data_IF_043481450940
#
_entry.id   IF_043481450940
#
_cell.length_a   1.000
_cell.length_b   1.000
_cell.length_c   1.000
_cell.angle_alpha   90.00
_cell.angle_beta   90.00
_cell.angle_gamma   90.00
#
_symmetry.space_group_name_H-M   'P 1'
#
loop_
_entity.id
_entity.type
_entity.pdbx_description
1 polymer ?
#
# COMPACT_ATOMS: atom_id res chain seq x y z
N UNK A 1 -13.94 8.01 -10.45
CA UNK A 1 -13.57 7.40 -9.44
C UNK A 1 -14.39 8.90 -8.01
N UNK A 2 -15.22 8.38 -7.62
CA UNK A 2 -15.85 9.33 -6.21
C UNK A 2 -14.97 9.18 -5.08
N UNK A 3 -14.25 10.53 -4.89
CA UNK A 3 -13.74 11.16 -3.76
C UNK A 3 -14.28 11.09 -2.71
N UNK A 4 -15.57 11.13 -2.32
CA UNK A 4 -16.40 10.62 -1.37
C UNK A 4 -16.50 9.18 -0.73
N UNK A 5 -16.29 8.63 -1.42
CA UNK A 5 -16.23 7.03 -1.05
C UNK A 5 -15.01 6.80 -0.69
N UNK A 6 -14.17 7.37 -1.79
CA UNK A 6 -12.73 6.75 -0.90
C UNK A 6 -12.27 7.65 0.12
N UNK A 7 -13.23 8.75 0.65
CA UNK A 7 -12.94 9.44 2.00
C UNK A 7 -13.57 8.58 3.17
N UNK A 8 -14.94 8.22 2.62
CA UNK A 8 -15.58 6.98 3.81
C UNK A 8 -14.55 5.74 4.01
N UNK A 9 -14.03 5.08 3.05
CA UNK A 9 -13.06 3.95 3.07
C UNK A 9 -12.14 3.99 3.43
N UNK A 10 -11.60 5.01 3.56
CA UNK A 10 -10.26 5.39 4.24
C UNK A 10 -10.53 5.19 6.15
N UNK A 11 -11.89 5.84 6.90
CA UNK A 11 -12.30 5.23 7.76
C UNK A 11 -12.12 3.71 8.49
N UNK A 12 -12.59 3.36 7.38
CA UNK A 12 -12.68 1.60 7.39
C UNK A 12 -11.34 1.08 7.14
N UNK A 13 -10.37 1.45 6.52
CA UNK A 13 -8.96 0.67 5.89
C UNK A 13 -8.20 1.97 6.12
N UNK A 14 -7.64 2.26 7.24
CA UNK A 14 -6.79 3.35 7.23
C UNK A 14 -5.50 3.03 6.11
N UNK A 15 -5.25 2.05 6.34
CA UNK A 15 -3.68 1.36 5.53
C UNK A 15 -3.96 1.65 4.26
N UNK A 16 -3.48 2.64 2.82
CA UNK A 16 -3.52 3.11 1.98
C UNK A 16 -3.22 2.13 0.81
N UNK A 17 -2.14 1.18 1.06
CA UNK A 17 -1.69 -0.26 0.58
C UNK A 17 -3.15 -1.06 1.06
N UNK A 18 -3.72 -1.72 1.42
CA UNK A 18 -4.50 -2.68 2.04
C UNK A 18 -5.70 -1.99 1.35
N UNK A 19 -6.33 -0.79 1.39
CA UNK A 19 -7.34 0.18 0.57
C UNK A 19 -7.21 -0.07 -0.96
N UNK A 20 -6.06 0.15 -1.27
CA UNK A 20 -5.88 0.24 -2.86
C UNK A 20 -5.83 -1.15 -3.41
N UNK A 21 -5.37 -2.14 -2.66
CA UNK A 21 -5.40 -3.79 -3.26
C UNK A 21 -6.84 -4.52 -3.19
N UNK A 22 -7.48 -4.45 -1.84
CA UNK A 22 -8.91 -4.25 -1.94
C UNK A 22 -10.14 -3.89 -2.46
N UNK A 23 -9.98 -2.72 -2.72
CA UNK A 23 -10.71 -1.87 -3.96
C UNK A 23 -10.34 -2.37 -5.27
N UNK A 24 -9.33 -2.56 -5.64
CA UNK A 24 -8.99 -3.37 -7.34
C UNK A 24 -9.32 -4.49 -7.21
N UNK A 25 -9.02 -5.74 -5.99
CA UNK A 25 -9.30 -7.00 -6.62
C UNK A 25 -10.78 -6.77 -6.57
N UNK A 26 -11.53 -6.14 -5.48
CA UNK A 26 -12.67 -6.25 -6.04
C UNK A 26 -13.47 -5.77 -7.00
N UNK A 27 -13.09 -4.64 -7.60
CA UNK A 27 -13.19 -3.95 -8.84
C UNK A 27 -13.51 -4.83 -10.30
N UNK A 28 -12.35 -5.79 -9.95
CA UNK A 28 -11.97 -6.77 -10.81
C UNK A 28 -12.97 -8.00 -10.61
N UNK A 29 -13.78 -8.32 -9.55
CA UNK A 29 -14.68 -9.40 -9.57
C UNK A 29 -15.64 -8.75 -9.73
N UNK A 30 -16.01 -7.34 -9.47
CA UNK A 30 -17.55 -6.84 -10.01
C UNK A 30 -17.45 -6.85 -11.74
N UNK A 31 -16.32 -6.04 -12.31
CA UNK A 31 -16.22 -6.49 -13.84
C UNK A 31 -16.19 -7.41 -14.65
N UNK A 32 -16.07 -9.07 -13.83
CA UNK A 32 -16.20 -10.05 -14.20
C UNK A 32 -17.71 -11.06 -14.24
N UNK A 33 -18.44 -10.02 -13.63
CA UNK A 33 -20.06 -9.78 -13.33
C UNK A 33 -20.39 -10.41 -11.78
N UNK A 34 -19.46 -10.16 -11.10
CA UNK A 34 -19.82 -10.55 -9.43
C UNK A 34 -20.90 -9.60 -9.58
N UNK A 35 -21.87 -10.30 -8.24
CA UNK A 35 -22.96 -9.58 -7.60
C UNK A 35 -22.43 -8.48 -7.06
N UNK A 36 -22.61 -6.99 -6.83
CA UNK A 36 -22.40 -6.30 -5.96
C UNK A 36 -23.00 -6.16 -4.39
N UNK A 37 -22.56 -6.26 -3.36
CA UNK A 37 -23.04 -6.19 -1.70
C UNK A 37 -23.74 -5.00 -1.74
N UNK A 38 -23.67 -3.67 -2.38
CA UNK A 38 -24.25 -2.52 -1.98
C UNK A 38 -25.13 -2.18 -3.19
N UNK A 39 -26.25 -1.71 -3.18
CA UNK A 39 -27.18 -0.88 -4.29
C UNK A 39 -26.44 0.31 -4.74
N UNK A 40 -25.17 1.12 -5.42
CA UNK A 40 -24.49 1.85 -5.80
C UNK A 40 -25.31 2.13 -6.82
N UNK A 41 -25.09 3.65 -7.08
CA UNK A 41 -26.08 3.99 -8.34
C UNK A 41 -24.91 4.05 -9.68
N UNK A 42 -23.58 4.42 -9.15
CA UNK A 42 -22.72 4.63 -10.16
C UNK A 42 -22.12 3.19 -11.18
N UNK A 43 -21.94 3.28 -12.17
CA UNK A 43 -21.56 2.05 -13.21
C UNK A 43 -20.27 1.65 -12.41
N UNK A 44 -19.63 2.59 -12.18
CA UNK A 44 -17.82 2.08 -12.21
C UNK A 44 -17.14 1.06 -10.77
N UNK A 45 -17.22 0.53 -10.88
CA UNK A 45 -16.85 -0.98 -10.48
C UNK A 45 -15.70 -0.61 -9.30
N UNK A 46 -15.34 0.44 -9.29
CA UNK A 46 -14.10 0.87 -8.78
C UNK A 46 -14.78 1.68 -7.11
N UNK A 47 -15.82 2.86 -8.19
CA UNK A 47 -16.58 3.57 -6.63
C UNK A 47 -17.72 2.24 -6.15
N UNK A 48 -18.39 1.59 -6.90
CA UNK A 48 -18.77 0.39 -6.01
C UNK A 48 -17.89 -0.34 -4.81
N UNK A 49 -16.95 -0.65 -5.30
CA UNK A 49 -16.25 -1.41 -4.16
C UNK A 49 -15.74 -0.57 -3.38
N UNK A 50 -15.39 0.79 -3.40
CA UNK A 50 -15.43 1.41 -2.31
C UNK A 50 -16.53 1.79 -1.25
N UNK A 51 -17.80 1.92 -2.01
CA UNK A 51 -18.50 1.71 -1.09
C UNK A 51 -19.07 0.51 0.09
N UNK A 52 -18.78 -0.60 -0.88
CA UNK A 52 -18.93 -1.67 -0.10
C UNK A 52 -17.94 -1.88 1.27
N UNK A 53 -16.63 -1.24 0.92
CA UNK A 53 -15.76 -1.28 2.32
C UNK A 53 -15.82 -0.46 2.77
N UNK A 54 -16.60 1.08 2.33
CA UNK A 54 -16.96 2.21 3.67
C UNK A 54 -18.44 1.56 4.44
N UNK A 55 -19.07 0.83 3.52
CA UNK A 55 -20.28 -0.04 4.58
C UNK A 55 -19.45 -0.89 5.03
N UNK A 56 -18.62 -1.59 5.56
CA UNK A 56 -17.78 -2.46 6.06
C UNK A 56 -18.37 -4.36 5.45
N UNK A 57 -18.95 -4.33 4.38
CA UNK A 57 -19.27 -5.11 3.77
C UNK A 57 -17.96 -6.25 3.09
N UNK A 58 -16.97 -5.61 2.90
CA UNK A 58 -15.92 -6.34 1.74
C UNK A 58 -14.69 -5.60 3.62
N UNK A 59 -14.06 -6.84 3.73
CA UNK A 59 -13.00 -7.12 5.18
C UNK A 59 -11.99 -7.59 4.17
N UNK A 60 -10.64 -6.88 4.74
CA UNK A 60 -9.55 -7.28 4.40
C UNK A 60 -8.67 -8.30 4.84
N UNK A 61 -9.21 -9.71 4.38
CA UNK A 61 -8.56 -10.72 4.96
C UNK A 61 -6.82 -11.30 4.45
N UNK A 62 -5.87 -10.18 4.68
CA UNK A 62 -4.35 -10.14 4.36
C UNK A 62 -3.94 -11.10 5.83
N UNK A 63 -3.81 -12.33 5.17
CA UNK A 63 -2.87 -13.02 6.29
C UNK A 63 -1.84 -12.07 6.78
N UNK A 64 -1.53 -11.65 8.42
CA UNK A 64 -0.76 -10.19 8.58
C UNK A 64 1.15 -11.07 8.56
N UNK A 65 1.27 -11.40 7.52
CA UNK A 65 2.69 -11.64 7.38
C UNK A 65 3.16 -9.46 6.84
N UNK A 66 4.37 -9.43 7.67
CA UNK A 66 4.62 -8.26 7.50
C UNK A 66 5.38 -7.82 6.32
N UNK A 67 4.51 -6.92 5.19
CA UNK A 67 4.86 -6.48 3.88
C UNK A 67 6.07 -6.06 3.99
N UNK A 68 7.00 -7.43 3.71
CA UNK A 68 8.58 -6.55 3.73
C UNK A 68 8.91 -5.97 2.59
N UNK A 69 7.97 -6.35 1.21
CA UNK A 69 8.38 -5.43 0.54
C UNK A 69 9.44 -3.72 0.47
N UNK A 70 8.56 -3.34 0.93
CA UNK A 70 9.15 -1.74 1.47
C UNK A 70 10.26 -1.83 2.45
N UNK A 71 10.37 -2.74 2.65
CA UNK A 71 11.72 -2.84 3.69
C UNK A 71 13.38 -3.34 2.69
N UNK A 72 12.48 -4.00 1.68
CA UNK A 72 13.30 -4.99 0.71
C UNK A 72 13.79 -3.92 0.27
N UNK A 73 13.22 -2.77 -0.40
CA UNK A 73 13.36 -2.02 -1.33
C UNK A 73 14.19 -0.74 -0.48
N UNK A 74 14.23 -0.72 0.43
CA UNK A 74 14.66 0.09 1.73
C UNK A 74 16.62 -0.32 1.68
N UNK A 75 16.56 -1.48 1.85
CA UNK A 75 17.67 -2.58 1.78
C UNK A 75 18.37 -2.42 0.54
N UNK A 76 17.98 -2.67 -0.66
CA UNK A 76 18.44 -2.80 -1.71
C UNK A 76 18.90 -1.35 -2.14
N UNK A 77 18.30 -0.51 -1.88
CA UNK A 77 18.43 0.59 -2.08
C UNK A 77 20.28 0.89 -1.39
N UNK A 78 20.20 0.73 -0.23
CA UNK A 78 21.07 1.09 1.05
C UNK A 78 22.37 0.38 0.55
N UNK A 79 22.33 -1.29 0.04
CA UNK A 79 23.14 -2.21 -0.58
C UNK A 79 23.67 -1.23 -1.67
N UNK A 80 22.97 -0.84 -2.32
CA UNK A 80 23.47 -0.75 -4.05
C UNK A 80 24.09 1.18 -3.43
N UNK A 81 23.65 1.97 -2.56
CA UNK A 81 24.88 3.08 -2.10
C UNK A 81 26.17 2.81 -1.81
N UNK A 82 26.12 1.72 -0.75
CA UNK A 82 27.20 0.76 -0.01
C UNK A 82 28.34 0.58 -0.95
N UNK A 83 27.64 -0.03 -2.27
CA UNK A 83 28.54 -0.58 -3.38
C UNK A 83 29.33 0.38 -4.67
N UNK A 84 28.19 1.62 -4.15
CA UNK A 84 28.80 3.12 -5.33
C UNK A 84 29.79 3.72 -4.81
N UNK A 85 30.34 3.27 -3.51
CA UNK A 85 31.34 4.34 -2.79
C UNK A 85 31.09 5.34 -2.46
N UNK A 86 29.69 5.62 -1.68
CA UNK A 86 29.70 7.25 -1.46
C UNK A 86 30.30 7.35 0.12
N UNK A 87 30.75 6.25 1.02
CA UNK A 87 30.83 6.16 2.24
C UNK A 87 32.38 6.34 2.34
N UNK A 88 33.29 7.91 1.73
CA UNK A 88 34.51 8.36 2.26
C UNK A 88 34.82 8.54 3.55
N UNK A 89 35.63 7.48 4.23
CA UNK A 89 36.45 7.55 5.19
C UNK A 89 36.12 8.66 6.54
N UNK A 90 35.85 8.08 7.65
CA UNK A 90 37.06 8.54 8.48
C UNK A 90 38.04 7.80 9.14
N UNK A 91 39.15 7.81 9.05
CA UNK A 91 40.58 7.41 8.90
C UNK A 91 40.63 8.36 9.85
N UNK A 92 40.35 7.76 11.81
CA UNK A 92 41.17 8.25 12.56
C UNK A 92 42.81 8.09 11.99
N UNK A 93 43.37 8.80 11.70
CA UNK A 93 44.75 8.92 12.07
C UNK A 93 44.71 8.58 13.33
N UNK A 94 46.30 8.09 13.97
CA UNK A 94 46.71 8.73 15.52
C UNK A 94 47.63 9.24 15.12
N UNK A 95 47.40 10.65 15.49
CA UNK A 95 48.49 11.70 15.28
C UNK A 95 49.53 11.11 16.88
N UNK A 96 50.58 10.36 15.89
CA UNK A 96 52.00 10.86 17.20
C UNK A 96 52.57 11.94 17.06
N UNK A 97 52.52 12.50 18.82
CA UNK A 97 53.40 13.85 18.99
C UNK A 97 54.05 13.05 19.98
N UNK A 98 55.66 13.37 19.90
CA UNK A 98 56.65 13.07 20.81
C UNK A 98 56.65 12.63 22.11
#
# INVERSE_FOLDING_TARGET
>A
MNNEYLERAKKVVPDAKTLILLASRRATELAYGMRPMVRCKDENHLDVALLEIAEGKLAADFDAKPDDFMQEIIAAREAARRENGEIRMRHNHPANEE
#
